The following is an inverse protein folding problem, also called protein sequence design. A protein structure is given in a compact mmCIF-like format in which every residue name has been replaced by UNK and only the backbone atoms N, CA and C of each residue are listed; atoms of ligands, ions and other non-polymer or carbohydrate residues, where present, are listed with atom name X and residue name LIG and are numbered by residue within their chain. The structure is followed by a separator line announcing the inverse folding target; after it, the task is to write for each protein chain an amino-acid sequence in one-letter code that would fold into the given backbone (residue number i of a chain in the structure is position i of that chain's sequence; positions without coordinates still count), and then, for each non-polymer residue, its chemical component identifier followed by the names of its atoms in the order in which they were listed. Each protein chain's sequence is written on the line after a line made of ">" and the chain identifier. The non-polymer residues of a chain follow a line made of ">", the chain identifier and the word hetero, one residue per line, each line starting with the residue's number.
data_IF_457408337882
#
_entry.id   IF_457408337882
#
_cell.length_a   1.000
_cell.length_b   1.000
_cell.length_c   1.000
_cell.angle_alpha   90.00
_cell.angle_beta   90.00
_cell.angle_gamma   90.00
#
_symmetry.space_group_name_H-M   'P 1'
#
loop_
_entity.id
_entity.type
_entity.pdbx_description
1 polymer ?
#
# COMPACT_ATOMS: atom_id res chain seq x y z
N UNK A 1 12.89 4.16 3.74
CA UNK A 1 13.78 5.34 4.11
C UNK A 1 14.15 5.27 5.61
N UNK A 2 15.23 5.57 6.06
CA UNK A 2 15.49 5.02 7.23
C UNK A 2 16.38 7.11 7.88
N UNK A 3 16.01 7.15 9.06
CA UNK A 3 16.64 8.39 9.74
C UNK A 3 17.86 7.56 10.06
N UNK A 4 19.13 8.58 9.73
CA UNK A 4 20.15 8.13 10.16
C UNK A 4 20.70 8.98 11.64
N UNK A 5 20.88 8.17 12.96
CA UNK A 5 20.85 8.76 14.36
C UNK A 5 21.96 9.86 14.62
N UNK A 6 22.84 9.28 13.81
CA UNK A 6 24.40 9.96 13.90
C UNK A 6 24.14 11.36 13.60
N UNK A 7 23.54 11.56 12.49
CA UNK A 7 23.55 12.72 11.48
C UNK A 7 21.87 13.57 12.23
N UNK A 8 21.15 13.15 12.85
CA UNK A 8 19.96 13.54 13.21
C UNK A 8 20.19 14.33 14.58
N UNK A 9 19.80 15.88 14.28
CA UNK A 9 20.12 17.72 15.18
C UNK A 9 18.50 17.44 15.58
N UNK A 10 17.66 16.83 15.53
CA UNK A 10 16.63 16.84 16.70
C UNK A 10 15.76 18.36 15.90
N UNK A 11 15.59 18.50 14.93
CA UNK A 11 15.08 19.82 14.40
C UNK A 11 13.96 19.64 14.50
N UNK A 12 13.03 18.67 14.81
CA UNK A 12 11.69 18.17 14.22
C UNK A 12 11.22 18.65 12.78
N UNK A 13 11.37 19.52 11.95
CA UNK A 13 11.43 19.28 10.69
C UNK A 13 10.78 18.25 9.64
N UNK A 14 11.37 17.43 9.54
CA UNK A 14 10.85 16.06 9.21
C UNK A 14 9.39 15.56 9.39
N UNK A 15 8.81 16.02 11.23
CA UNK A 15 7.47 16.09 11.23
C UNK A 15 6.43 16.76 10.49
N UNK A 16 6.86 18.40 10.52
CA UNK A 16 6.35 19.24 9.95
C UNK A 16 6.08 18.92 8.51
N UNK A 17 7.08 18.72 7.80
CA UNK A 17 7.08 18.24 6.62
C UNK A 17 6.47 17.07 5.88
N UNK A 18 6.58 16.06 6.45
CA UNK A 18 6.12 14.83 6.19
C UNK A 18 4.70 14.36 6.09
N UNK A 19 3.93 14.81 4.64
CA UNK A 19 2.65 14.80 4.56
C UNK A 19 1.83 13.31 4.93
N UNK A 20 2.95 12.24 5.47
CA UNK A 20 2.22 11.06 6.13
C UNK A 20 2.43 11.00 7.38
N UNK A 21 3.17 11.96 8.15
CA UNK A 21 2.80 12.38 9.54
C UNK A 21 3.52 10.81 10.19
N UNK A 22 4.46 10.24 9.49
CA UNK A 22 5.32 8.89 9.75
C UNK A 22 6.49 9.09 10.91
N UNK A 23 7.47 10.48 10.78
CA UNK A 23 8.54 10.26 11.83
C UNK A 23 7.49 10.69 13.39
N UNK A 24 8.22 10.58 14.28
CA UNK A 24 7.67 10.88 15.69
C UNK A 24 9.18 11.03 16.35
N UNK A 25 8.96 11.71 17.76
CA UNK A 25 10.26 12.32 18.34
C UNK A 25 10.38 11.19 19.41
N UNK A 26 11.39 10.58 19.56
CA UNK A 26 11.81 9.41 20.82
C UNK A 26 12.42 10.24 21.78
N UNK A 27 11.50 10.56 22.99
CA UNK A 27 11.79 11.18 24.19
C UNK A 27 13.15 10.51 24.93
N UNK A 28 13.49 9.06 24.99
CA UNK A 28 14.38 8.50 25.59
C UNK A 28 15.84 8.78 24.60
N UNK A 29 15.82 8.75 23.77
CA UNK A 29 17.37 9.21 22.92
C UNK A 29 17.19 10.33 22.65
N UNK A 30 16.21 11.42 22.38
CA UNK A 30 16.11 12.36 22.05
C UNK A 30 16.52 12.80 20.64
N UNK A 31 15.86 11.61 19.86
CA UNK A 31 16.56 11.76 18.57
C UNK A 31 14.54 11.32 17.58
N UNK A 32 14.93 12.07 16.10
CA UNK A 32 13.91 11.62 15.36
C UNK A 32 13.78 9.96 14.84
N UNK A 33 12.61 9.85 14.51
CA UNK A 33 12.63 7.81 14.62
C UNK A 33 11.11 7.53 13.53
N UNK A 34 11.31 6.77 12.91
CA UNK A 34 10.31 6.55 12.25
C UNK A 34 9.67 5.04 11.84
N UNK A 35 8.61 4.16 11.22
CA UNK A 35 8.70 2.93 10.89
C UNK A 35 9.75 2.40 10.43
N UNK A 36 10.23 1.19 10.30
CA UNK A 36 11.60 0.91 9.37
C UNK A 36 11.38 -0.43 8.91
N UNK A 37 9.68 -0.56 8.98
CA UNK A 37 8.93 -2.14 8.31
C UNK A 37 9.93 -3.23 8.82
N UNK A 38 10.17 -3.14 9.92
CA UNK A 38 11.22 -4.15 10.63
C UNK A 38 11.98 -4.96 10.00
N UNK A 39 13.12 -4.41 8.92
CA UNK A 39 14.06 -4.51 7.69
C UNK A 39 14.99 -5.80 8.28
N UNK A 40 15.34 -5.42 9.11
CA UNK A 40 16.58 -7.07 10.06
C UNK A 40 15.77 -8.19 9.77
N UNK A 41 14.28 -8.18 10.06
CA UNK A 41 12.76 -9.09 9.95
C UNK A 41 12.98 -9.62 8.62
N UNK A 42 12.62 -8.86 7.92
CA UNK A 42 12.56 -8.89 6.51
C UNK A 42 13.40 -9.48 5.58
N UNK A 43 14.55 -8.66 6.03
CA UNK A 43 16.01 -9.51 5.10
C UNK A 43 16.16 -11.40 5.81
N UNK A 44 15.64 -11.33 6.37
CA UNK A 44 15.99 -13.26 7.19
C UNK A 44 15.00 -13.61 6.50
N UNK A 45 13.70 -13.21 6.00
CA UNK A 45 12.64 -13.62 5.23
C UNK A 45 11.33 -13.74 6.42
N UNK A 46 11.31 -13.03 7.24
CA UNK A 46 10.57 -12.97 8.12
C UNK A 46 9.55 -11.63 7.97
N UNK A 47 8.07 -11.88 8.18
CA UNK A 47 7.30 -10.75 8.31
C UNK A 47 7.21 -9.36 9.17
N UNK A 48 7.41 -8.21 8.92
CA UNK A 48 7.23 -7.33 10.14
C UNK A 48 6.30 -8.08 11.23
N UNK A 49 6.81 -7.51 12.29
CA UNK A 49 5.87 -8.15 13.54
C UNK A 49 4.40 -7.36 13.64
N UNK A 50 4.34 -6.24 13.32
CA UNK A 50 2.78 -5.88 12.90
C UNK A 50 1.69 -6.67 12.09
N UNK A 51 2.34 -7.12 11.35
CA UNK A 51 1.86 -8.38 10.11
C UNK A 51 1.89 -9.75 10.87
N UNK A 52 2.82 -10.16 12.01
CA UNK A 52 3.40 -11.48 12.12
C UNK A 52 1.77 -11.51 12.70
N UNK A 53 1.86 -10.32 13.86
CA UNK A 53 0.84 -10.22 15.29
C UNK A 53 -0.66 -10.15 14.88
N UNK A 54 -0.71 -9.73 13.72
CA UNK A 54 -2.63 -9.30 13.09
C UNK A 54 -2.99 -10.28 12.99
N UNK A 55 -3.74 -10.79 13.93
CA UNK A 55 -4.72 -11.93 13.82
C UNK A 55 -5.80 -12.17 12.60
N UNK A 56 -6.25 -11.01 12.19
CA UNK A 56 -7.40 -10.72 10.92
C UNK A 56 -6.39 -11.00 9.69
N UNK A 57 -4.93 -10.89 9.18
CA UNK A 57 -4.16 -10.72 8.57
C UNK A 57 -4.43 -10.08 7.40
N UNK A 58 -4.77 -8.91 8.30
CA UNK A 58 -5.43 -7.91 6.80
C UNK A 58 -4.40 -6.80 6.58
N UNK A 59 -3.18 -7.28 6.41
CA UNK A 59 -2.05 -6.47 6.15
C UNK A 59 -1.49 -7.05 5.37
N UNK A 60 -1.14 -6.58 4.00
CA UNK A 60 0.01 -7.41 3.11
C UNK A 60 0.84 -6.54 2.39
N UNK A 61 1.84 -7.12 2.48
CA UNK A 61 3.00 -6.37 1.63
C UNK A 61 3.58 -7.37 0.56
N UNK A 62 4.29 -6.29 -0.18
CA UNK A 62 5.08 -7.29 -1.31
C UNK A 62 5.40 -6.11 -2.33
N UNK A 63 6.31 -7.04 -3.47
CA UNK A 63 6.78 -6.56 -4.75
C UNK A 63 5.27 -6.38 -5.48
N UNK A 64 5.16 -5.16 -6.40
CA UNK A 64 4.55 -5.05 -7.39
C UNK A 64 5.33 -4.60 -8.79
N UNK A 65 4.91 -5.10 -9.49
CA UNK A 65 5.69 -4.12 -11.20
C UNK A 65 4.21 -3.04 -11.40
N UNK A 66 4.97 -2.09 -11.54
CA UNK A 66 4.28 -0.81 -11.77
C UNK A 66 5.06 -0.08 -13.16
N UNK A 67 3.54 0.35 -13.95
CA UNK A 67 4.04 0.89 -15.24
C UNK A 67 4.19 2.05 -15.19
N UNK A 68 5.55 2.30 -14.62
CA UNK A 68 6.00 3.67 -14.73
C UNK A 68 5.36 5.28 -16.07
N UNK A 69 5.34 4.97 -17.09
CA UNK A 69 4.84 5.69 -17.97
C UNK A 69 3.42 6.10 -17.48
N UNK A 70 2.96 5.36 -17.26
CA UNK A 70 1.33 5.94 -16.61
C UNK A 70 0.88 6.07 -15.25
N UNK A 71 2.37 6.18 -14.50
CA UNK A 71 2.08 6.80 -13.26
C UNK A 71 1.40 8.25 -13.56
N UNK A 72 2.16 9.35 -14.38
CA UNK A 72 1.38 10.35 -14.31
C UNK A 72 -0.38 10.35 -14.28
N UNK A 73 -0.51 9.94 -15.20
CA UNK A 73 -1.88 9.60 -15.48
C UNK A 73 -2.71 9.18 -14.24
N UNK A 74 -2.68 8.26 -13.75
CA UNK A 74 -3.07 8.08 -12.49
C UNK A 74 -3.09 8.81 -10.92
N UNK A 75 -1.76 9.42 -11.02
CA UNK A 75 -1.98 10.59 -9.91
C UNK A 75 -2.61 11.87 -9.97
N UNK A 76 -3.10 12.25 -11.37
CA UNK A 76 -3.99 12.98 -11.84
C UNK A 76 -5.01 12.60 -11.55
N UNK A 77 -6.10 11.49 -11.62
CA UNK A 77 -7.20 10.57 -11.58
C UNK A 77 -7.80 11.43 -10.54
N UNK A 78 -8.81 11.80 -10.34
CA UNK A 78 -9.94 12.30 -9.44
C UNK A 78 -10.28 11.50 -8.16
N UNK A 79 -10.10 11.96 -7.19
CA UNK A 79 -10.29 11.37 -5.72
C UNK A 79 -11.59 9.88 -5.48
N UNK A 80 -12.50 9.91 -6.32
CA UNK A 80 -13.23 8.76 -6.34
C UNK A 80 -12.45 7.56 -7.20
N UNK A 81 -12.27 8.12 -8.24
CA UNK A 81 -11.15 6.98 -9.28
C UNK A 81 -9.89 6.81 -8.79
N UNK A 82 -9.07 7.07 -8.02
CA UNK A 82 -8.18 6.82 -7.54
C UNK A 82 -7.41 5.61 -7.18
N UNK A 83 -8.19 4.73 -6.40
CA UNK A 83 -8.02 2.78 -6.31
C UNK A 83 -8.16 2.68 -7.59
N UNK A 84 -8.81 2.67 -8.49
CA UNK A 84 -8.93 2.31 -9.70
C UNK A 84 -7.71 2.65 -10.57
N UNK A 85 -7.45 3.67 -10.72
CA UNK A 85 -6.51 4.58 -11.29
C UNK A 85 -5.20 3.48 -10.99
N UNK A 86 -4.92 3.46 -9.46
CA UNK A 86 -3.48 3.00 -8.81
C UNK A 86 -3.78 1.45 -9.29
N UNK A 87 -5.23 0.70 -9.54
CA UNK A 87 -4.92 -0.73 -9.44
C UNK A 87 -4.51 -1.11 -11.02
N UNK A 88 -5.12 0.28 -12.07
CA UNK A 88 -4.99 -0.11 -13.69
C UNK A 88 -3.64 0.22 -14.39
N UNK A 89 -2.54 0.66 -13.28
CA UNK A 89 -0.71 0.37 -13.43
C UNK A 89 -0.16 -0.34 -12.80
N UNK A 90 -0.35 -1.14 -12.41
CA UNK A 90 -0.44 -2.47 -11.45
C UNK A 90 -0.34 -3.71 -13.00
N UNK A 91 1.26 -3.86 -13.09
CA UNK A 91 1.35 -4.81 -14.00
C UNK A 91 1.33 -6.39 -13.93
N UNK A 92 0.83 -7.28 -14.98
CA UNK A 92 0.69 -8.87 -14.32
C UNK A 92 2.34 -9.47 -13.86
N UNK A 93 2.63 -9.88 -13.00
CA UNK A 93 4.01 -10.42 -13.13
C UNK A 93 4.11 -11.65 -14.13
N UNK A 94 3.17 -12.38 -14.56
CA UNK A 94 2.82 -13.48 -14.95
C UNK A 94 3.01 -13.52 -16.74
N UNK A 95 2.82 -12.01 -17.21
CA UNK A 95 2.43 -11.87 -18.43
C UNK A 95 4.01 -11.92 -18.89
N UNK A 96 4.03 -12.28 -20.39
CA UNK A 96 5.82 -12.40 -20.81
C UNK A 96 6.21 -11.04 -21.63
N UNK A 97 5.45 -10.30 -21.95
CA UNK A 97 5.95 -8.97 -22.20
C UNK A 97 6.00 -8.10 -21.62
N UNK A 98 5.66 -8.18 -20.05
CA UNK A 98 5.68 -7.48 -18.84
C UNK A 98 7.35 -8.10 -18.48
N UNK A 99 7.84 -9.32 -18.21
CA UNK A 99 9.09 -9.73 -17.87
C UNK A 99 10.12 -9.08 -18.94
N UNK A 100 9.63 -9.67 -20.16
CA UNK A 100 10.40 -9.26 -20.96
C UNK A 100 11.27 -7.60 -21.07
N UNK A 101 10.01 -6.78 -20.49
CA UNK A 101 10.00 -5.60 -20.67
C UNK A 101 10.60 -4.65 -19.17
N UNK A 102 10.61 -5.56 -18.44
CA UNK A 102 11.41 -5.63 -16.70
C UNK A 102 12.72 -5.53 -16.68
N UNK A 103 13.05 -7.07 -17.92
CA UNK A 103 14.75 -7.36 -17.98
C UNK A 103 15.20 -6.35 -18.79
N UNK A 104 14.56 -5.62 -19.71
CA UNK A 104 15.12 -4.61 -20.60
C UNK A 104 15.52 -3.45 -19.93
N UNK A 105 14.81 -3.05 -18.96
CA UNK A 105 14.68 -2.32 -17.62
C UNK A 105 15.58 -2.38 -16.62
N UNK A 106 16.45 -3.34 -16.91
CA UNK A 106 17.50 -3.89 -15.74
C UNK A 106 17.02 -4.01 -14.65
N UNK A 107 15.44 -4.82 -14.08
CA UNK A 107 15.20 -5.51 -13.45
C UNK A 107 16.38 -6.83 -13.42
N UNK A 108 16.48 -7.55 -12.07
CA UNK A 108 16.91 -8.62 -12.10
C UNK A 108 15.73 -9.74 -11.53
N UNK A 109 16.62 -10.84 -12.45
CA UNK A 109 15.35 -11.64 -12.38
C UNK A 109 14.48 -12.46 -10.87
N UNK A 110 15.12 -12.08 -9.82
CA UNK A 110 15.24 -11.79 -8.64
C UNK A 110 14.24 -11.31 -8.35
N UNK A 111 14.12 -9.72 -8.58
CA UNK A 111 13.07 -9.38 -8.34
C UNK A 111 11.62 -9.78 -9.45
N UNK A 112 11.79 -10.13 -10.34
CA UNK A 112 10.37 -10.99 -11.15
C UNK A 112 10.34 -11.97 -9.96
N UNK A 113 10.70 -12.55 -9.91
CA UNK A 113 10.74 -14.07 -9.17
C UNK A 113 9.64 -13.35 -8.23
N UNK A 114 10.19 -12.21 -6.73
CA UNK A 114 9.61 -11.98 -5.91
C UNK A 114 8.61 -11.09 -6.03
N UNK A 115 8.45 -10.86 -7.39
CA UNK A 115 6.97 -10.32 -7.66
C UNK A 115 5.84 -11.37 -7.98
N UNK A 116 6.25 -12.67 -8.71
CA UNK A 116 5.57 -13.65 -8.82
C UNK A 116 5.03 -14.45 -7.39
N UNK A 117 5.68 -14.21 -6.65
CA UNK A 117 5.12 -15.09 -5.32
C UNK A 117 4.82 -14.05 -4.69
N UNK A 118 4.83 -13.09 -4.39
CA UNK A 118 3.89 -12.18 -3.99
C UNK A 118 2.47 -12.66 -3.85
N UNK A 119 1.55 -12.97 -2.95
CA UNK A 119 0.79 -12.76 -2.83
C UNK A 119 -0.36 -11.42 -3.03
N UNK A 120 0.20 -9.86 -3.34
CA UNK A 120 -0.01 -8.83 -3.35
C UNK A 120 -0.64 -8.63 -4.41
N UNK A 121 -0.15 -8.83 -5.48
CA UNK A 121 -0.51 -8.78 -6.91
C UNK A 121 -1.76 -9.45 -7.23
N UNK A 122 -2.63 -10.81 -6.44
CA UNK A 122 -3.70 -11.18 -6.42
C UNK A 122 -4.97 -10.46 -5.83
N UNK A 123 -4.36 -9.70 -4.71
CA UNK A 123 -5.12 -9.41 -3.60
C UNK A 123 -5.47 -8.15 -4.31
N UNK A 124 -4.43 -7.64 -4.90
CA UNK A 124 -4.71 -5.94 -5.44
C UNK A 124 -5.18 -6.05 -6.81
N UNK A 125 -5.13 -6.78 -7.52
CA UNK A 125 -5.19 -6.62 -8.82
C UNK A 125 -6.00 -7.54 -9.40
N UNK A 126 -5.91 -9.07 -9.17
CA UNK A 126 -6.79 -9.71 -9.79
C UNK A 126 -8.10 -10.57 -8.86
N UNK A 127 -7.99 -10.30 -7.15
CA UNK A 127 -8.93 -10.36 -6.29
C UNK A 127 -10.01 -8.67 -5.99
N UNK A 128 -8.66 -8.23 -5.83
CA UNK A 128 -9.74 -6.18 -5.98
C UNK A 128 -9.85 -6.32 -4.15
N UNK A 129 -9.58 -7.20 -3.46
CA UNK A 129 -10.06 -7.60 -2.07
C UNK A 129 -8.83 -6.31 -1.61
N UNK A 130 -7.82 -5.82 -1.64
CA UNK A 130 -7.16 -5.04 -0.86
C UNK A 130 -6.90 -3.98 -1.38
N UNK A 131 -6.90 -2.76 -0.57
CA UNK A 131 -6.86 -1.35 -0.91
C UNK A 131 -5.58 -0.89 -0.44
N UNK A 132 -5.14 0.23 -1.19
CA UNK A 132 -4.15 0.86 -0.29
C UNK A 132 -4.48 1.91 0.82
N UNK A 133 -3.78 2.19 2.05
CA UNK A 133 -4.23 3.25 3.27
C UNK A 133 -4.70 4.26 3.16
N UNK A 134 -4.02 4.98 2.08
CA UNK A 134 -3.75 6.52 1.62
C UNK A 134 -3.85 6.89 0.63
N UNK A 135 -4.88 5.85 -0.23
CA UNK A 135 -4.93 6.72 -1.94
C UNK A 135 -5.01 8.26 -2.47
N UNK A 136 -5.42 9.04 -1.10
CA UNK A 136 -5.14 10.02 -1.51
C UNK A 136 -4.01 11.08 -1.27
N UNK A 137 -2.92 10.51 -1.37
CA UNK A 137 -1.19 11.03 -0.67
C UNK A 137 -1.02 10.27 -2.63
N UNK A 138 -1.49 10.04 -3.59
CA UNK A 138 -1.02 9.53 -4.82
C UNK A 138 -0.11 9.17 -4.83
N UNK A 139 0.66 8.06 -4.02
CA UNK A 139 1.66 7.71 -4.05
C UNK A 139 1.74 6.17 -4.57
N UNK A 140 2.64 5.82 -4.97
CA UNK A 140 3.18 3.65 -5.38
C UNK A 140 3.06 2.94 -3.93
N UNK A 141 1.51 2.36 -3.42
CA UNK A 141 1.98 1.84 -2.00
C UNK A 141 2.52 0.33 -2.35
N UNK A 142 3.25 -0.28 -1.40
CA UNK A 142 3.95 -1.76 -1.63
C UNK A 142 3.09 -2.25 -0.30
N UNK A 143 2.44 -1.49 0.51
CA UNK A 143 1.56 -1.71 1.57
C UNK A 143 -0.57 -1.79 0.89
N UNK A 144 -0.74 -2.81 1.88
CA UNK A 144 -1.88 -2.78 1.62
C UNK A 144 -3.04 -3.47 2.49
N UNK A 145 -4.07 -3.47 2.75
CA UNK A 145 -5.04 -3.46 3.32
C UNK A 145 -6.80 -4.10 2.81
N UNK A 146 -6.54 -5.12 3.67
CA UNK A 146 -8.05 -6.09 3.12
C UNK A 146 -9.17 -5.68 4.08
N UNK A 147 -9.74 -4.30 3.74
CA UNK A 147 -11.06 -4.50 4.88
C UNK A 147 -11.82 -5.49 5.46
N UNK A 148 -12.29 -4.88 6.76
CA UNK A 148 -13.02 -6.10 7.20
C UNK A 148 -14.43 -6.03 6.23
N UNK A 149 -15.23 -7.17 6.64
CA UNK A 149 -16.47 -7.39 5.67
C UNK A 149 -17.59 -6.69 6.23
N UNK A 150 -18.12 -5.50 6.50
CA UNK A 150 -19.00 -4.57 6.73
C UNK A 150 -20.45 -4.85 6.86
N UNK A 151 -21.20 -4.89 7.57
CA UNK A 151 -22.83 -5.16 7.21
C UNK A 151 -23.19 -4.14 6.19
N UNK A 152 -22.36 -2.91 5.93
CA UNK A 152 -22.67 -2.03 4.80
C UNK A 152 -22.17 -2.77 3.49
N UNK A 153 -21.39 -2.95 3.48
CA UNK A 153 -21.24 -3.92 2.08
C UNK A 153 -22.05 -4.82 1.40
N UNK A 154 -23.21 -5.84 2.85
CA UNK A 154 -24.27 -6.68 2.51
C UNK A 154 -25.36 -5.63 2.28
N UNK A 155 -25.09 -4.32 2.97
CA UNK A 155 -26.55 -3.91 2.64
C UNK A 155 -26.70 -2.66 1.21
N UNK A 156 -25.87 -2.84 0.83
CA UNK A 156 -25.33 -2.04 0.04
C UNK A 156 -25.83 -2.45 -2.00
N UNK A 157 -26.25 -3.63 -2.10
CA UNK A 157 -27.34 -4.21 -2.89
C UNK A 157 -26.33 -5.29 -3.55
N UNK A 158 -27.17 -5.88 -4.82
CA UNK A 158 -26.15 -6.97 -5.75
C UNK A 158 -25.20 -6.29 -6.55
N UNK A 159 -25.40 -4.74 -6.90
CA UNK A 159 -24.33 -4.25 -7.71
C UNK A 159 -22.87 -3.80 -6.34
N UNK A 160 -22.13 -4.59 -7.00
CA UNK A 160 -20.65 -4.37 -6.53
C UNK A 160 -20.68 -2.99 -5.93
N UNK A 161 -20.37 -2.73 -4.68
CA UNK A 161 -20.15 -1.56 -4.37
C UNK A 161 -18.80 -0.64 -4.62
N UNK A 162 -19.38 0.42 -5.30
CA UNK A 162 -18.02 1.81 -5.51
C UNK A 162 -17.45 1.82 -4.46
N UNK A 163 -15.92 2.17 -4.70
CA UNK A 163 -15.08 2.11 -3.70
C UNK A 163 -15.72 3.35 -2.34
N UNK A 164 -16.52 4.70 -3.30
CA UNK A 164 -17.25 5.47 -2.79
C UNK A 164 -18.68 4.73 -1.94
N UNK A 165 -18.93 4.07 -2.26
CA UNK A 165 -20.31 3.41 -1.34
C UNK A 165 -19.49 3.04 0.56
N UNK A 166 -18.45 2.52 -0.02
CA UNK A 166 -18.24 1.97 1.67
C UNK A 166 -17.75 2.86 2.44
N UNK A 167 -17.24 4.27 2.09
CA UNK A 167 -17.40 5.59 3.05
C UNK A 167 -18.37 6.44 3.11
N UNK A 168 -19.82 6.10 2.38
CA UNK A 168 -20.57 7.27 2.46
C UNK A 168 -21.18 7.25 3.39
N UNK A 169 -21.34 7.77 4.61
CA UNK A 169 -22.21 8.34 6.05
C UNK A 169 -23.38 8.34 5.76
N UNK A 170 -24.24 9.06 4.90
CA UNK A 170 -25.60 8.60 4.82
C UNK A 170 -26.14 7.22 4.41
N UNK A 171 -25.46 6.40 3.87
CA UNK A 171 -25.44 4.92 3.72
C UNK A 171 -25.34 3.84 5.12
N UNK A 172 -23.93 4.81 5.72
CA UNK A 172 -23.61 3.68 7.03
C UNK A 172 -25.03 4.11 7.79
N UNK A 173 -25.42 5.57 7.61
CA UNK A 173 -26.43 5.58 8.69
C UNK A 173 -27.61 5.30 8.68
N UNK A 174 -28.20 4.58 7.85
CA UNK A 174 -29.17 3.62 6.89
C UNK A 174 -28.96 2.32 7.27
N UNK A 175 -28.10 1.59 7.72
CA UNK A 175 -27.92 0.62 8.31
C UNK A 175 -27.33 0.27 9.86
N UNK A 176 -27.42 1.30 10.58
CA UNK A 176 -27.12 1.66 12.03
C UNK A 176 -28.21 1.80 13.01
N UNK A 177 -29.61 2.21 12.44
CA UNK A 177 -30.98 2.14 12.41
C UNK A 177 -32.14 1.32 11.69
#
# INVERSE_FOLDING_TARGET
>A
VLIDQNRCRNWRYCVSSCPYKKPYYNWSSAKMEKCILCYPRVESGLPPVCFHSCVGKIRSFGILLYDMDRVEEATLAEDRDLVRAHRSIILDPFDENVIEAAKKSGLSDDWIDAAQRSPVYKLVKKWELALPLHPEFRTLPMLFYIPPLSPLMTSAGKDSPSDTDVFDMAKAKGVLL
#
